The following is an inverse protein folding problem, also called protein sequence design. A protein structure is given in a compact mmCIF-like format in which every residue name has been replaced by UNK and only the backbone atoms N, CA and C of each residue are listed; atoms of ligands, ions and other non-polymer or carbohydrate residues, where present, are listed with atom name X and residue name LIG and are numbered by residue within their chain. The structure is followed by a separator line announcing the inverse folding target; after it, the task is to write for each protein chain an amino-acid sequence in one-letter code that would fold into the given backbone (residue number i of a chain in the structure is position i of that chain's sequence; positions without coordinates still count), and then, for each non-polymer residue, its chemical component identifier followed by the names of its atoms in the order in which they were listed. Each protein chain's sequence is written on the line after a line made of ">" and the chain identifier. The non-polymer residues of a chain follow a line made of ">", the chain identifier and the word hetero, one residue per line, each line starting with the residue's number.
data_IF_612427673094
#
_entry.id   IF_612427673094
#
_cell.length_a   1.000
_cell.length_b   1.000
_cell.length_c   1.000
_cell.angle_alpha   90.00
_cell.angle_beta   90.00
_cell.angle_gamma   90.00
#
_symmetry.space_group_name_H-M   'P 1'
#
loop_
_entity.id
_entity.type
_entity.pdbx_description
1 polymer ?
#
# COMPACT_ATOMS: atom_id res chain seq x y z
N UNK A 1 -10.49 13.79 -5.44
CA UNK A 1 -9.65 13.62 -5.71
C UNK A 1 -8.28 12.91 -5.42
N UNK A 2 -7.79 12.01 -5.73
CA UNK A 2 -6.47 10.84 -5.48
C UNK A 2 -5.41 11.43 -4.71
N UNK A 3 -5.16 11.27 -3.70
CA UNK A 3 -4.28 11.70 -2.48
C UNK A 3 -3.11 10.78 -2.65
N UNK A 4 -3.00 9.56 -2.67
CA UNK A 4 -2.36 8.42 -2.30
C UNK A 4 -2.60 7.29 -2.87
N UNK A 5 -1.83 6.17 -2.73
CA UNK A 5 -2.12 5.00 -2.92
C UNK A 5 -1.86 3.72 -2.13
N UNK A 6 -2.31 2.72 -1.49
CA UNK A 6 -1.88 2.01 -0.58
C UNK A 6 -1.57 0.79 -1.95
N UNK A 7 -0.70 -0.16 -1.73
CA UNK A 7 0.38 -1.34 -2.55
C UNK A 7 0.13 -1.95 -1.32
N UNK A 8 -0.81 -3.62 -2.05
CA UNK A 8 0.38 -4.52 -1.19
C UNK A 8 1.13 -5.39 -1.94
N UNK A 9 2.67 -5.76 -2.68
CA UNK A 9 3.33 -6.48 -2.55
C UNK A 9 3.31 -8.38 -2.10
N UNK A 10 2.76 -9.04 -2.75
CA UNK A 10 2.62 -10.46 -2.39
C UNK A 10 3.78 -11.25 -2.84
N UNK A 11 4.56 -11.42 -1.61
CA UNK A 11 6.24 -12.32 -1.94
C UNK A 11 6.15 -13.53 -1.19
N UNK A 12 6.95 -13.95 -2.12
CA UNK A 12 7.34 -15.99 -1.69
C UNK A 12 8.29 -15.77 0.11
N UNK A 13 9.20 -14.29 0.11
CA UNK A 13 9.93 -14.12 1.45
C UNK A 13 9.64 -12.91 1.76
N UNK A 14 8.32 -12.51 2.63
CA UNK A 14 7.91 -11.39 3.05
C UNK A 14 8.59 -10.92 4.09
N UNK A 15 9.76 -11.80 4.57
CA UNK A 15 10.48 -11.47 5.80
C UNK A 15 11.75 -10.75 5.06
N UNK A 16 12.00 -11.17 4.27
CA UNK A 16 13.03 -10.51 3.43
C UNK A 16 12.97 -9.36 2.86
N UNK A 17 11.97 -9.40 2.33
CA UNK A 17 11.22 -7.99 1.85
C UNK A 17 11.55 -6.74 2.71
N UNK A 18 10.26 -7.46 3.46
CA UNK A 18 10.24 -6.06 4.64
C UNK A 18 11.60 -5.80 5.49
N UNK A 19 12.56 -6.49 5.41
CA UNK A 19 13.55 -6.32 5.74
C UNK A 19 14.32 -5.13 4.93
N UNK A 20 14.33 -5.97 3.62
CA UNK A 20 14.61 -4.75 2.66
C UNK A 20 14.36 -3.50 2.86
N UNK A 21 13.45 -3.41 3.03
CA UNK A 21 12.39 -1.91 3.15
C UNK A 21 12.33 -1.19 4.11
N UNK A 22 12.73 -2.09 5.11
CA UNK A 22 13.05 -1.28 6.84
C UNK A 22 14.21 -0.66 6.78
N UNK A 23 15.28 -1.61 6.78
CA UNK A 23 16.72 -1.53 6.87
C UNK A 23 17.56 -1.00 6.04
N UNK A 24 17.65 -1.43 4.81
CA UNK A 24 18.04 -0.37 3.41
C UNK A 24 17.50 0.44 3.03
N UNK A 25 16.32 0.25 2.46
CA UNK A 25 15.25 1.24 1.91
C UNK A 25 15.02 2.49 3.55
N UNK A 26 15.47 2.55 4.45
CA UNK A 26 14.68 3.24 5.70
C UNK A 26 13.59 3.76 5.69
N UNK A 27 12.52 3.04 5.36
CA UNK A 27 11.21 3.60 5.48
C UNK A 27 10.43 2.53 7.19
N UNK A 28 9.66 3.95 7.75
CA UNK A 28 9.28 3.84 8.71
C UNK A 28 7.83 2.45 8.42
N UNK A 29 7.59 2.52 9.22
CA UNK A 29 6.57 1.06 9.42
C UNK A 29 5.84 1.33 10.74
N UNK A 30 4.18 1.14 10.63
CA UNK A 30 3.27 1.09 11.39
C UNK A 30 3.18 -0.80 11.60
N UNK A 31 2.91 -1.42 12.92
CA UNK A 31 1.98 -2.50 12.84
C UNK A 31 0.81 -2.75 13.24
N UNK A 32 0.04 -3.34 11.96
CA UNK A 32 -1.64 -3.24 12.40
C UNK A 32 -1.83 -4.63 12.68
N UNK A 33 -1.38 -4.93 13.40
CA UNK A 33 -1.21 -6.44 13.98
C UNK A 33 -0.51 -7.52 13.30
N UNK A 34 -0.47 -8.14 14.83
CA UNK A 34 0.25 -9.72 14.19
C UNK A 34 1.59 -9.55 12.79
N UNK A 35 2.46 -8.49 13.04
CA UNK A 35 3.14 -8.32 11.90
C UNK A 35 2.79 -8.21 10.65
N UNK A 36 1.70 -7.28 10.45
CA UNK A 36 1.38 -6.77 9.24
C UNK A 36 1.87 -5.33 9.07
N UNK A 37 2.80 -5.18 8.69
CA UNK A 37 3.48 -4.08 8.64
C UNK A 37 2.70 -3.31 7.74
N UNK A 38 2.36 -2.07 7.77
CA UNK A 38 2.61 -0.78 6.94
C UNK A 38 3.44 0.38 6.69
N UNK A 39 4.69 0.51 5.61
CA UNK A 39 5.51 1.32 5.43
C UNK A 39 4.98 2.59 5.31
N UNK A 40 5.62 3.69 5.61
CA UNK A 40 5.11 5.05 4.96
C UNK A 40 5.89 5.65 3.99
N UNK A 41 5.93 5.61 2.63
CA UNK A 41 6.08 6.04 1.21
C UNK A 41 5.72 7.69 1.11
N UNK A 42 6.30 8.95 0.55
CA UNK A 42 5.20 9.63 -0.15
C UNK A 42 4.75 9.80 -0.96
N UNK A 43 3.50 9.91 -1.19
CA UNK A 43 1.95 10.14 -0.84
C UNK A 43 1.51 8.94 -0.62
N UNK A 44 1.97 7.95 -0.23
CA UNK A 44 1.87 6.24 -0.69
C UNK A 44 1.61 5.46 0.83
N UNK A 45 1.34 4.65 0.95
CA UNK A 45 1.72 3.49 1.76
C UNK A 45 2.27 2.19 1.04
N UNK A 46 3.06 0.88 1.36
CA UNK A 46 2.82 -0.22 1.29
C UNK A 46 2.96 -1.09 2.82
N UNK A 47 2.60 -2.44 1.77
CA UNK A 47 2.45 -3.87 2.89
C UNK A 47 2.82 -4.64 1.67
N UNK A 48 3.56 -5.83 2.58
CA UNK A 48 4.00 -6.94 2.10
C UNK A 48 3.11 -7.92 2.46
N UNK A 49 2.65 -8.78 1.40
CA UNK A 49 1.85 -10.16 2.31
C UNK A 49 2.39 -11.55 1.95
N UNK A 50 2.43 -12.62 2.66
CA UNK A 50 3.55 -13.77 2.15
C UNK A 50 2.41 -14.26 1.53
N UNK A 51 3.03 -15.28 -0.26
CA UNK A 51 2.25 -15.59 -0.95
C UNK A 51 3.43 -16.66 -1.21
N UNK A 52 2.28 -17.75 -2.12
CA UNK A 52 3.25 -18.27 -3.07
C UNK A 52 3.63 -17.99 -4.61
N UNK A 53 2.60 -17.22 -4.60
CA UNK A 53 2.69 -16.16 -6.35
C UNK A 53 3.13 -14.50 -6.23
N UNK A 54 3.86 -14.26 -7.26
CA UNK A 54 3.83 -12.70 -6.91
C UNK A 54 3.13 -12.15 -7.54
N UNK A 55 2.15 -11.34 -6.67
CA UNK A 55 1.16 -10.45 -7.29
C UNK A 55 1.17 -9.23 -6.79
N UNK A 56 0.28 -8.39 -7.52
CA UNK A 56 0.09 -6.98 -6.70
C UNK A 56 -1.12 -6.50 -6.22
N UNK A 57 -1.36 -6.12 -5.47
CA UNK A 57 -2.85 -5.19 -5.36
C UNK A 57 -2.79 -3.39 -5.18
N UNK A 58 -3.24 -2.87 -5.49
CA UNK A 58 -3.43 -1.19 -5.96
C UNK A 58 -4.56 -0.43 -5.66
N UNK A 59 -4.63 0.02 -4.41
CA UNK A 59 -5.74 1.08 -3.81
C UNK A 59 -5.54 2.53 -3.80
N UNK A 60 -6.46 2.88 -4.42
CA UNK A 60 -6.18 4.65 -4.82
C UNK A 60 -7.05 4.83 -3.39
N UNK A 61 -6.03 5.81 -2.55
CA UNK A 61 -6.53 6.56 -1.73
C UNK A 61 -6.79 8.20 -2.20
N UNK A 62 -7.94 8.54 -0.59
CA UNK A 62 -8.17 10.22 -1.40
C UNK A 62 -9.06 10.67 0.15
N UNK A 63 -8.71 11.83 0.53
CA UNK A 63 -9.45 12.71 1.23
C UNK A 63 -10.72 12.65 1.64
N UNK A 64 -11.87 12.65 0.55
CA UNK A 64 -13.00 12.29 0.72
C UNK A 64 -13.70 11.00 -0.26
N UNK A 65 -14.54 9.84 0.21
CA UNK A 65 -14.47 9.05 -0.60
C UNK A 65 -15.60 9.51 -2.00
N UNK A 66 -17.04 10.17 -1.24
CA UNK A 66 -18.00 10.51 -1.62
C UNK A 66 -17.57 11.53 -2.97
N UNK A 67 -17.21 12.58 -2.35
CA UNK A 67 -16.74 13.35 -3.44
C UNK A 67 -15.74 13.40 -4.67
N UNK A 68 -14.59 12.17 -4.36
CA UNK A 68 -14.17 11.52 -5.10
C UNK A 68 -14.96 10.97 -6.35
N UNK A 69 -15.83 9.60 -5.63
CA UNK A 69 -16.63 8.83 -6.57
C UNK A 69 -17.68 9.43 -7.32
N UNK A 70 -18.08 10.76 -7.07
CA UNK A 70 -18.65 11.44 -7.70
C UNK A 70 -18.25 12.07 -8.85
N UNK A 71 -17.00 12.93 -8.79
CA UNK A 71 -16.24 13.38 -9.64
C UNK A 71 -15.64 12.32 -10.65
N UNK A 72 -15.23 11.58 -10.27
CA UNK A 72 -15.10 10.04 -11.16
C UNK A 72 -16.29 9.45 -12.22
N UNK A 73 -17.11 9.63 -11.14
CA UNK A 73 -18.88 9.13 -12.10
C UNK A 73 -18.70 10.30 -13.49
N UNK A 74 -19.02 11.56 -13.04
CA UNK A 74 -18.94 12.98 -14.40
C UNK A 74 -17.88 12.85 -15.10
N UNK A 75 -16.58 11.96 -14.69
CA UNK A 75 -15.50 11.77 -16.08
C UNK A 75 -15.86 10.42 -16.92
N UNK A 76 -16.73 9.88 -16.20
CA UNK A 76 -17.04 8.60 -17.16
C UNK A 76 -16.41 7.06 -16.49
N UNK A 77 -16.04 7.36 -15.06
CA UNK A 77 -16.01 6.06 -14.11
C UNK A 77 -17.30 5.18 -14.06
#
# INVERSE_FOLDING_TARGET
>A
MISGAHVILFSQDAEADRAFISDVLGFRSVDAGEGWLIFALPPAELAVHPADDAHHELYLMCRDLDATVAALREKGA
#
